data_IF_970055745514
#
_entry.id   IF_970055745514
#
_cell.length_a   1.000
_cell.length_b   1.000
_cell.length_c   1.000
_cell.angle_alpha   90.00
_cell.angle_beta   90.00
_cell.angle_gamma   90.00
#
_symmetry.space_group_name_H-M   'P 1'
#
loop_
_entity.id
_entity.type
_entity.pdbx_description
1 polymer ?
#
# COMPACT_ATOMS: atom_id res chain seq x y z
N UNK A 1 -5.39 -10.70 -10.13
CA UNK A 1 -4.16 -10.36 -10.32
C UNK A 1 -3.30 -11.48 -10.03
N UNK A 2 -2.10 -12.34 -10.87
CA UNK A 2 -1.60 -13.01 -10.34
C UNK A 2 -0.75 -12.57 -9.19
N UNK A 3 -0.21 -13.67 -7.91
CA UNK A 3 0.64 -13.71 -7.17
C UNK A 3 0.48 -12.74 -5.73
N UNK A 4 -1.04 -11.79 -6.05
CA UNK A 4 -1.65 -11.14 -5.40
C UNK A 4 -2.85 -11.93 -4.64
N UNK A 5 -2.94 -12.08 -2.75
CA UNK A 5 -3.91 -12.45 -2.42
C UNK A 5 -5.03 -11.59 -2.51
N UNK A 6 -6.32 -12.42 -2.61
CA UNK A 6 -7.62 -11.90 -2.91
C UNK A 6 -8.35 -11.65 -1.44
N UNK A 7 -8.69 -10.50 -1.36
CA UNK A 7 -9.30 -10.01 -0.20
C UNK A 7 -8.13 -9.59 1.00
N UNK A 8 -6.94 -9.40 0.50
CA UNK A 8 -5.91 -8.60 1.53
C UNK A 8 -5.11 -7.73 0.73
N UNK A 9 -6.16 -6.60 0.27
CA UNK A 9 -5.53 -5.48 -0.39
C UNK A 9 -6.76 -4.34 0.22
N UNK A 10 -5.74 -3.41 0.77
CA UNK A 10 -6.07 -1.77 1.37
C UNK A 10 -5.91 -1.16 0.01
N UNK A 11 -6.66 0.05 0.02
CA UNK A 11 -6.05 0.94 -0.63
C UNK A 11 -6.58 2.81 0.42
N UNK A 12 -5.88 3.69 0.36
CA UNK A 12 -6.11 4.70 1.33
C UNK A 12 -5.15 5.68 0.45
N UNK A 13 -5.83 6.81 1.10
CA UNK A 13 -5.21 8.44 0.47
C UNK A 13 -4.21 8.57 1.89
N UNK A 14 -3.48 9.07 1.17
CA UNK A 14 -2.15 10.36 2.60
C UNK A 14 -2.25 11.38 1.86
N UNK A 15 -2.36 12.74 2.76
CA UNK A 15 -2.01 13.82 2.51
C UNK A 15 -0.66 14.32 1.66
N UNK A 16 -0.29 14.35 0.34
CA UNK A 16 0.71 15.12 -0.62
C UNK A 16 0.74 16.26 -0.23
N UNK A 17 2.07 16.85 -0.81
CA UNK A 17 2.41 17.94 -1.30
C UNK A 17 1.10 18.86 -1.46
N UNK A 18 1.24 18.21 -2.88
CA UNK A 18 -0.25 19.11 -3.58
C UNK A 18 -1.70 18.68 -3.63
N UNK A 19 -1.73 17.42 -3.48
CA UNK A 19 -2.91 16.93 -3.48
C UNK A 19 -2.98 15.39 -2.77
N UNK A 20 -3.91 14.63 -1.79
CA UNK A 20 -3.75 13.76 -1.34
C UNK A 20 -3.26 12.59 -2.49
N UNK A 21 -2.71 11.61 -1.93
CA UNK A 21 -1.95 10.35 -3.00
C UNK A 21 -2.65 9.28 -2.39
N UNK A 22 -2.51 7.92 -3.28
CA UNK A 22 -3.01 6.91 -3.27
C UNK A 22 -2.19 5.63 -2.78
N UNK A 23 -2.17 5.39 -1.96
CA UNK A 23 -1.51 4.12 -1.10
C UNK A 23 -2.20 3.03 -1.60
N UNK A 24 -1.62 1.62 -1.82
CA UNK A 24 -1.88 0.63 -2.26
C UNK A 24 -1.14 -0.21 -1.56
N UNK A 25 -1.82 -1.03 -0.23
CA UNK A 25 -0.79 -2.00 0.63
C UNK A 25 -1.32 -3.82 0.34
N UNK A 26 -1.00 -4.38 0.05
CA UNK A 26 -1.55 -5.46 -0.13
C UNK A 26 -0.56 -6.72 -0.52
N UNK A 27 -0.74 -7.90 0.49
CA UNK A 27 -0.15 -9.26 0.92
C UNK A 27 -0.20 -9.93 -0.76
N UNK A 28 1.05 -10.32 -0.78
CA UNK A 28 1.81 -11.42 -2.17
C UNK A 28 2.28 -13.12 -1.86
N UNK A 29 1.76 -13.90 -2.36
CA UNK A 29 2.25 -15.43 -2.36
C UNK A 29 3.34 -15.57 -2.65
N UNK A 30 3.62 -14.83 -3.47
CA UNK A 30 5.34 -14.98 -4.09
C UNK A 30 6.09 -13.93 -4.25
N UNK A 31 7.23 -13.72 -4.46
CA UNK A 31 8.03 -12.52 -4.74
C UNK A 31 8.00 -12.43 -6.32
N UNK A 32 8.27 -11.51 -7.10
CA UNK A 32 7.60 -11.38 -7.81
C UNK A 32 7.94 -9.46 -8.32
N UNK A 33 8.86 -9.26 -9.92
CA UNK A 33 9.14 -7.78 -9.71
C UNK A 33 8.15 -7.20 -10.05
N UNK A 34 7.42 -7.63 -10.99
CA UNK A 34 5.89 -7.04 -11.85
C UNK A 34 5.01 -6.22 -10.84
N UNK A 35 4.83 -7.09 -9.65
CA UNK A 35 3.79 -6.97 -8.78
C UNK A 35 3.33 -4.97 -9.28
N UNK A 36 4.14 -4.38 -8.87
CA UNK A 36 3.99 -2.54 -8.82
C UNK A 36 3.49 -2.42 -9.99
N UNK A 37 4.08 -2.58 -11.14
CA UNK A 37 3.47 -2.48 -12.34
C UNK A 37 2.23 -2.76 -12.66
N UNK A 38 1.82 -4.18 -12.48
CA UNK A 38 0.85 -5.09 -12.54
C UNK A 38 -0.47 -4.16 -11.62
N UNK A 39 -0.37 -3.85 -10.10
CA UNK A 39 -1.24 -3.21 -9.14
C UNK A 39 -1.56 -1.47 -10.00
N UNK A 40 -0.44 -0.37 -10.34
CA UNK A 40 -0.47 0.79 -10.55
C UNK A 40 -1.09 0.74 -11.78
N UNK A 41 -0.58 -0.29 -13.07
CA UNK A 41 -1.55 -0.30 -14.62
C UNK A 41 -3.21 -0.64 -14.12
N UNK A 42 -3.29 -1.60 -13.40
CA UNK A 42 -5.05 -2.07 -13.30
C UNK A 42 -5.93 -0.80 -12.41
N UNK A 43 -5.09 0.03 -11.48
CA UNK A 43 -5.60 1.21 -10.66
C UNK A 43 -6.14 2.17 -11.82
N UNK A 44 -5.20 2.28 -12.43
CA UNK A 44 -4.96 3.35 -13.32
C UNK A 44 -6.22 3.05 -14.73
N UNK A 45 -6.09 1.77 -15.04
CA UNK A 45 -7.37 1.39 -16.16
C UNK A 45 -8.49 1.20 -15.75
N UNK A 46 -8.87 1.17 -14.58
CA UNK A 46 -9.98 1.34 -13.69
C UNK A 46 -10.88 2.52 -13.03
N UNK A 47 -9.89 2.90 -12.84
CA UNK A 47 -10.27 4.66 -11.62
C UNK A 47 -9.35 5.89 -12.30
N UNK A 48 -8.51 5.85 -13.32
CA UNK A 48 -7.83 6.93 -13.83
C UNK A 48 -7.20 7.19 -12.71
N UNK A 49 -6.92 6.66 -11.56
CA UNK A 49 -6.18 7.22 -10.64
C UNK A 49 -4.36 6.60 -10.47
N UNK A 50 -3.76 7.53 -9.95
CA UNK A 50 -2.44 7.09 -9.74
C UNK A 50 -2.23 6.71 -8.76
N UNK A 51 -1.49 5.77 -8.80
CA UNK A 51 -1.33 5.00 -7.15
C UNK A 51 0.67 5.42 -6.73
N UNK A 52 0.75 6.17 -5.61
CA UNK A 52 1.99 6.89 -5.68
C UNK A 52 2.58 5.77 -4.98
N UNK A 53 2.48 5.04 -4.03
CA UNK A 53 3.37 3.95 -3.38
C UNK A 53 1.83 2.46 -3.22
N UNK A 54 2.84 1.62 -3.60
CA UNK A 54 2.94 0.22 -3.29
C UNK A 54 3.21 -0.65 -2.56
N UNK A 55 2.94 -0.95 -1.81
CA UNK A 55 3.66 -2.20 -0.26
C UNK A 55 3.21 -3.70 -0.71
N UNK A 56 4.21 -4.28 -0.61
CA UNK A 56 3.65 -5.28 -0.77
C UNK A 56 4.51 -6.76 0.46
N UNK A 57 3.54 -6.75 1.29
CA UNK A 57 3.61 -7.42 2.20
C UNK A 57 3.91 -9.23 1.99
N UNK A 58 3.92 -9.80 3.22
CA UNK A 58 4.15 -11.22 3.61
C UNK A 58 2.73 -11.76 3.66
N UNK A 59 2.18 -12.89 3.60
CA UNK A 59 1.01 -13.50 3.89
C UNK A 59 0.81 -13.46 5.95
N UNK A 60 -0.17 -12.38 6.26
CA UNK A 60 -0.33 -12.86 7.70
C UNK A 60 -0.26 -11.23 8.14
N UNK A 61 0.80 -10.19 7.31
CA UNK A 61 1.04 -9.25 8.30
C UNK A 61 0.09 -8.26 8.00
N UNK A 62 -0.76 -8.03 6.82
CA UNK A 62 -2.07 -7.04 7.04
C UNK A 62 -2.68 -7.04 7.93
N UNK A 63 -3.43 -5.87 8.64
CA UNK A 63 -3.44 -5.53 9.77
C UNK A 63 -5.53 -6.29 9.66
N UNK A 64 -6.12 -7.14 10.28
CA UNK A 64 -7.04 -7.92 10.36
C UNK A 64 -7.88 -7.18 11.41
N UNK A 65 -9.59 -7.82 11.45
CA UNK A 65 -10.57 -8.31 12.57
C UNK A 65 -10.05 -9.57 12.49
N UNK A 66 -10.45 -10.13 14.06
CA UNK A 66 -10.59 -11.32 14.25
C UNK A 66 -11.63 -12.54 13.02
N UNK A 67 -12.16 -11.66 12.71
CA UNK A 67 -13.33 -11.93 11.76
C UNK A 67 -12.80 -12.06 9.95
N UNK A 68 -11.15 -11.16 10.04
CA UNK A 68 -10.80 -11.46 8.68
C UNK A 68 -10.67 -10.51 7.91
N UNK A 69 -11.55 -9.17 8.37
CA UNK A 69 -11.57 -8.03 7.51
C UNK A 69 -10.42 -7.48 7.79
N UNK A 70 -10.37 -6.68 6.33
CA UNK A 70 -9.29 -6.10 6.80
C UNK A 70 -9.29 -4.32 7.20
N UNK A 71 -8.16 -3.55 8.30
CA UNK A 71 -8.57 -2.60 9.00
C UNK A 71 -7.60 -1.44 7.97
N UNK A 72 -8.32 -1.17 7.21
CA UNK A 72 -8.10 0.54 6.60
C UNK A 72 -7.41 1.17 7.14
N UNK A 73 -8.16 1.37 8.43
CA UNK A 73 -7.63 2.58 8.86
C UNK A 73 -6.16 2.26 9.99
N UNK A 74 -5.98 1.72 10.57
CA UNK A 74 -4.96 0.47 11.31
C UNK A 74 -3.64 0.59 10.49
N UNK A 75 -3.98 0.29 8.68
CA UNK A 75 -2.87 0.15 8.12
C UNK A 75 -2.72 1.33 7.42
N UNK A 76 -3.44 2.23 6.92
CA UNK A 76 -2.72 3.71 6.82
C UNK A 76 -1.96 4.19 8.01
N UNK A 77 -2.34 4.41 9.27
CA UNK A 77 -1.46 4.45 10.39
C UNK A 77 -0.01 4.33 10.85
N UNK A 78 0.00 2.49 10.47
CA UNK A 78 1.25 1.81 10.45
C UNK A 78 1.45 2.47 9.05
N UNK A 79 1.22 2.73 7.98
CA UNK A 79 2.19 3.04 6.97
C UNK A 79 2.62 4.48 7.08
N UNK A 80 1.94 5.42 7.93
CA UNK A 80 2.24 6.79 8.52
C UNK A 80 3.25 6.82 9.16
N UNK A 81 3.69 5.46 9.87
CA UNK A 81 4.97 5.43 11.33
C UNK A 81 6.04 4.64 10.50
N UNK A 82 6.04 3.99 9.17
CA UNK A 82 6.89 3.29 8.69
C UNK A 82 6.86 1.61 9.24
N UNK A 83 5.83 2.11 9.65
CA UNK A 83 5.84 0.20 10.49
C UNK A 83 5.28 -0.61 9.78
N UNK A 84 4.50 -0.79 7.98
CA UNK A 84 5.30 -1.91 7.54
C UNK A 84 6.16 -2.35 6.78
N UNK A 85 6.07 -3.52 7.40
CA UNK A 85 7.31 -4.28 7.21
C UNK A 85 7.37 -4.61 5.49
N UNK A 86 7.80 -4.56 4.70
CA UNK A 86 8.08 -5.13 3.65
C UNK A 86 9.49 -5.82 2.74
N UNK A 87 9.72 -6.79 2.53
CA UNK A 87 10.45 -7.58 1.80
C UNK A 87 10.99 -6.92 0.43
N UNK A 88 10.07 -5.85 0.03
CA UNK A 88 10.68 -5.17 -1.43
C UNK A 88 9.31 -3.72 -1.53
N UNK A 89 10.12 -2.45 -1.64
CA UNK A 89 9.69 -1.47 -1.33
C UNK A 89 10.05 -0.71 -2.33
N UNK A 90 9.14 -0.97 -3.84
CA UNK A 90 9.47 -0.50 -5.45
C UNK A 90 9.24 1.02 -4.99
N UNK A 91 10.29 1.90 -5.37
CA UNK A 91 10.50 3.23 -5.80
C UNK A 91 9.99 4.36 -4.40
N UNK A 92 10.22 4.63 -3.29
CA UNK A 92 9.97 6.01 -2.46
C UNK A 92 10.61 7.21 -3.20
N UNK A 93 9.41 8.00 -4.22
CA UNK A 93 9.44 9.18 -4.97
C UNK A 93 9.06 10.09 -3.56
N UNK A 94 10.24 10.42 -3.01
CA UNK A 94 10.17 11.44 -1.43
C UNK A 94 9.33 12.61 -1.74
N UNK A 95 8.44 13.13 -1.45
CA UNK A 95 8.05 14.72 -0.89
C UNK A 95 7.00 14.32 0.50
N UNK A 96 7.08 13.85 1.76
CA UNK A 96 6.68 15.03 2.68
C UNK A 96 7.21 14.22 3.66
N UNK A 97 7.35 15.78 4.50
CA UNK A 97 8.40 15.78 5.72
C UNK A 97 7.52 14.89 7.14
N UNK A 98 8.63 15.09 8.32
CA UNK A 98 8.32 14.39 9.51
C UNK A 98 6.85 15.18 10.24
N UNK A 99 6.27 14.28 10.35
CA UNK A 99 5.37 15.34 11.16
C UNK A 99 5.39 15.48 13.05
N UNK A 100 6.45 16.01 13.55
CA UNK A 100 7.14 16.31 14.71
C UNK A 100 8.25 16.85 14.32
N UNK A 101 8.44 18.14 14.23
CA UNK A 101 9.38 19.05 14.63
C UNK A 101 8.77 20.64 15.48
N UNK A 102 7.93 20.17 16.29
CA UNK A 102 8.24 21.59 17.38
C UNK A 102 9.22 21.81 18.06
#
# INVERSE_FOLDING_TARGET
MPGIRKGNVVAFAVPGEVTEQIIVVAERNAAGDDHDQLVRRAVWNRTRLTVADAVFLEPGQLPKTSSGKVQRSRTRELYLRGELVSGTVATRTHAHADPASV
#
